data_IF_396951275636
#
_entry.id   IF_396951275636
#
_cell.length_a   1.000
_cell.length_b   1.000
_cell.length_c   1.000
_cell.angle_alpha   90.00
_cell.angle_beta   90.00
_cell.angle_gamma   90.00
#
_symmetry.space_group_name_H-M   'P 1'
#
loop_
_entity.id
_entity.type
_entity.pdbx_description
1 polymer ?
#
# COMPACT_ATOMS: atom_id res chain seq x y z
N UNK A 1 -2.17 -32.06 5.62
CA UNK A 1 -3.32 -31.30 6.10
C UNK A 1 -2.55 -30.24 6.81
N UNK A 2 -1.93 -29.58 6.10
CA UNK A 2 -1.19 -28.79 7.14
C UNK A 2 -0.79 -27.21 6.85
N UNK A 3 -1.66 -26.78 5.64
CA UNK A 3 -1.35 -25.48 5.29
C UNK A 3 -2.36 -24.08 5.00
N UNK A 4 -3.43 -25.02 5.67
CA UNK A 4 -4.97 -23.86 6.17
C UNK A 4 -4.25 -23.01 7.07
N UNK A 5 -3.93 -23.30 8.47
CA UNK A 5 -3.76 -22.53 9.39
C UNK A 5 -2.43 -21.82 9.53
N UNK A 6 -1.96 -21.94 8.47
CA UNK A 6 -0.58 -21.37 8.53
C UNK A 6 -1.29 -19.58 7.67
N UNK A 7 -1.70 -19.77 6.62
CA UNK A 7 -2.52 -18.75 5.61
C UNK A 7 -3.56 -17.63 6.67
N UNK A 8 -4.39 -18.54 7.74
CA UNK A 8 -5.27 -17.57 8.70
C UNK A 8 -4.75 -16.87 9.38
N UNK A 9 -3.69 -17.97 9.94
CA UNK A 9 -2.67 -17.10 11.22
C UNK A 9 -1.73 -16.31 10.74
N UNK A 10 -0.67 -16.29 10.22
CA UNK A 10 -0.19 -15.41 9.40
C UNK A 10 -0.76 -14.25 8.83
N UNK A 11 -2.25 -13.94 8.29
CA UNK A 11 -2.98 -13.02 7.53
C UNK A 11 -3.52 -11.93 8.95
N UNK A 12 -4.32 -13.36 10.42
CA UNK A 12 -4.21 -12.54 11.28
C UNK A 12 -3.18 -11.84 11.64
N UNK A 13 -1.97 -12.10 11.98
CA UNK A 13 -1.32 -11.51 12.31
C UNK A 13 -0.65 -10.09 12.02
N UNK A 14 -0.31 -10.32 10.56
CA UNK A 14 -0.53 -8.97 9.61
C UNK A 14 -1.39 -8.38 9.84
N UNK A 15 -2.93 -8.06 10.05
CA UNK A 15 -4.04 -7.69 9.76
C UNK A 15 -4.28 -7.05 11.42
N UNK A 16 -3.75 -7.87 12.05
CA UNK A 16 -3.99 -7.16 13.70
C UNK A 16 -2.22 -6.29 13.85
N UNK A 17 -1.21 -6.45 13.21
CA UNK A 17 -0.26 -5.90 13.39
C UNK A 17 -0.35 -4.66 12.69
N UNK A 18 -1.31 -4.36 11.26
CA UNK A 18 -1.35 -3.33 10.67
C UNK A 18 -2.33 -2.48 11.51
N UNK A 19 -3.61 -3.41 12.02
CA UNK A 19 -4.48 -2.18 13.00
C UNK A 19 -3.95 -1.41 13.95
N UNK A 20 -2.56 -2.27 14.59
CA UNK A 20 -2.24 -1.28 15.48
C UNK A 20 -1.61 -0.43 14.91
N UNK A 21 -0.50 -0.31 14.25
CA UNK A 21 0.03 0.69 13.21
C UNK A 21 -0.64 1.89 13.23
N UNK A 22 -1.78 1.45 12.39
CA UNK A 22 -2.88 2.57 11.60
C UNK A 22 -3.58 3.60 13.24
N UNK A 23 -3.84 2.39 13.91
CA UNK A 23 -4.61 3.41 14.99
C UNK A 23 -3.33 4.20 15.78
N UNK A 24 -2.07 3.55 16.02
CA UNK A 24 -1.02 4.70 16.43
C UNK A 24 -0.86 5.74 15.51
N UNK A 25 -1.15 5.43 13.68
CA UNK A 25 -0.63 6.52 13.03
C UNK A 25 -2.54 7.52 13.50
N UNK A 26 -3.32 7.21 13.98
CA UNK A 26 -4.62 7.95 13.93
C UNK A 26 -4.63 8.83 14.71
N UNK A 27 -4.00 8.39 16.24
CA UNK A 27 -3.23 8.78 17.43
C UNK A 27 -2.41 9.84 17.39
N UNK A 28 -1.75 9.61 16.32
CA UNK A 28 -0.38 10.91 15.72
C UNK A 28 -1.13 11.44 15.67
N UNK A 29 -2.24 11.70 14.38
CA UNK A 29 -2.43 12.96 13.80
C UNK A 29 -3.67 13.43 14.56
N UNK A 30 -4.57 12.53 15.78
CA UNK A 30 -5.06 13.57 16.87
C UNK A 30 -4.68 14.20 17.59
N UNK A 31 -3.47 13.28 18.40
CA UNK A 31 -2.43 13.73 18.82
C UNK A 31 -1.84 15.63 18.46
N UNK A 32 -1.54 15.50 17.47
CA UNK A 32 -0.66 16.50 16.79
C UNK A 32 -1.61 17.42 16.68
N UNK A 33 -2.87 17.39 16.08
CA UNK A 33 -3.64 18.17 15.93
C UNK A 33 -4.34 18.91 17.12
N UNK A 34 -4.34 18.55 18.12
CA UNK A 34 -4.64 19.07 19.59
C UNK A 34 -3.38 19.81 19.93
N UNK A 35 -2.23 19.35 19.78
CA UNK A 35 -1.40 20.65 20.56
C UNK A 35 -0.45 20.91 19.17
N UNK A 36 -0.66 21.27 18.13
CA UNK A 36 0.15 22.14 17.45
C UNK A 36 -0.71 22.95 17.20
N UNK A 37 -0.40 23.87 16.57
CA UNK A 37 -1.44 25.48 16.11
C UNK A 37 -1.52 25.01 14.48
N UNK A 38 -2.39 25.88 14.15
CA UNK A 38 -3.27 25.09 12.82
C UNK A 38 -2.11 24.93 11.54
N UNK A 39 -1.05 26.05 11.78
CA UNK A 39 -0.13 26.27 10.52
C UNK A 39 0.71 25.19 11.00
N UNK A 40 1.50 25.34 12.33
CA UNK A 40 2.22 23.83 12.21
C UNK A 40 1.89 22.89 11.97
N UNK A 41 0.56 22.64 12.04
CA UNK A 41 -0.16 21.37 11.49
C UNK A 41 -0.18 20.99 10.33
N UNK A 42 -0.65 22.24 9.42
CA UNK A 42 -0.43 22.55 8.20
C UNK A 42 0.54 22.09 7.28
N UNK A 43 1.58 22.17 7.99
CA UNK A 43 3.35 22.33 7.63
C UNK A 43 3.71 21.14 8.26
N UNK A 44 3.28 20.04 9.15
CA UNK A 44 3.37 18.59 9.12
C UNK A 44 2.72 17.96 8.19
N UNK A 45 1.38 17.82 7.77
CA UNK A 45 0.42 17.44 7.17
C UNK A 45 1.19 17.60 5.92
N UNK A 46 1.68 19.06 4.82
CA UNK A 46 1.83 18.75 3.91
C UNK A 46 3.79 18.09 3.82
N UNK A 47 4.56 18.03 4.74
CA UNK A 47 5.63 17.46 4.39
C UNK A 47 5.53 15.63 4.64
N UNK A 48 4.64 15.14 4.96
CA UNK A 48 4.41 13.81 5.63
C UNK A 48 3.56 13.42 3.63
N UNK A 49 2.85 14.23 3.46
CA UNK A 49 2.19 14.39 2.12
C UNK A 49 3.18 13.96 1.35
N UNK A 50 4.67 14.69 1.12
CA UNK A 50 5.56 14.09 0.21
C UNK A 50 6.21 12.99 0.42
N UNK A 51 6.49 12.78 1.84
CA UNK A 51 6.57 11.25 1.80
C UNK A 51 5.56 10.22 1.12
N UNK A 52 4.65 9.82 1.23
CA UNK A 52 3.70 9.10 1.21
C UNK A 52 3.70 9.39 -0.54
N UNK A 53 3.62 11.04 -0.99
CA UNK A 53 3.78 10.22 -2.86
C UNK A 53 4.87 9.69 -3.53
N UNK A 54 6.16 9.98 -2.38
CA UNK A 54 7.12 9.32 -3.00
C UNK A 54 7.12 8.12 -2.30
N UNK A 55 6.42 6.96 -1.31
CA UNK A 55 6.07 6.15 -1.01
C UNK A 55 5.26 5.11 -1.77
N UNK A 56 4.20 5.80 -3.22
CA UNK A 56 4.03 4.98 -3.88
C UNK A 56 4.52 4.06 -4.83
N UNK A 57 5.82 4.44 -5.61
CA UNK A 57 6.51 3.39 -6.42
C UNK A 57 7.37 3.03 -5.70
N UNK A 58 7.69 3.03 -4.28
CA UNK A 58 8.60 1.83 -3.19
C UNK A 58 7.67 0.68 -3.19
N UNK A 59 5.77 0.48 -3.09
CA UNK A 59 5.37 -0.78 -2.83
C UNK A 59 5.34 -1.45 -4.11
N UNK A 60 6.08 -1.06 -5.33
CA UNK A 60 6.48 -1.92 -6.29
C UNK A 60 7.86 -2.97 -5.96
N UNK A 61 8.56 -1.58 -5.44
CA UNK A 61 10.03 -2.79 -5.01
C UNK A 61 9.99 -2.98 -3.95
N UNK A 62 8.76 -2.83 -3.18
CA UNK A 62 8.65 -4.17 -2.12
C UNK A 62 8.32 -5.40 -2.84
N UNK A 63 7.42 -5.21 -3.41
CA UNK A 63 6.64 -6.53 -4.15
C UNK A 63 7.97 -7.36 -5.15
N UNK A 64 8.58 -6.52 -5.84
CA UNK A 64 10.18 -7.20 -6.41
C UNK A 64 10.77 -7.90 -5.10
N UNK A 65 11.12 -7.53 -4.21
CA UNK A 65 12.00 -7.53 -3.28
C UNK A 65 11.33 -8.72 -2.47
N UNK A 66 9.71 -9.23 -2.10
CA UNK A 66 9.06 -10.09 -1.72
C UNK A 66 9.85 -11.38 -2.51
N UNK A 67 9.09 -11.04 -3.75
CA UNK A 67 9.60 -11.92 -4.57
C UNK A 67 10.68 -12.70 -4.83
N UNK A 68 11.86 -12.24 -5.38
CA UNK A 68 12.83 -12.53 -5.40
C UNK A 68 13.72 -13.12 -4.19
N UNK A 69 13.18 -12.47 -3.22
CA UNK A 69 13.46 -13.13 -1.72
C UNK A 69 13.19 -14.46 -1.28
N UNK A 70 11.58 -14.39 -1.72
CA UNK A 70 10.98 -15.44 -1.64
C UNK A 70 11.81 -16.97 -2.74
N UNK A 71 12.15 -16.31 -3.94
CA UNK A 71 12.54 -17.33 -5.37
C UNK A 71 13.94 -17.94 -4.43
N UNK A 72 14.69 -16.78 -3.64
CA UNK A 72 16.30 -17.06 -3.61
C UNK A 72 15.91 -18.21 -2.74
N UNK A 73 14.76 -18.23 -1.70
CA UNK A 73 14.67 -18.94 -0.43
C UNK A 73 14.34 -20.44 -1.26
N UNK A 74 13.82 -20.56 -2.26
CA UNK A 74 13.01 -21.85 -2.39
C UNK A 74 13.99 -22.37 -3.46
N UNK A 75 15.51 -21.69 -3.62
CA UNK A 75 16.26 -22.46 -4.35
C UNK A 75 17.25 -22.34 -3.57
N UNK A 76 17.04 -22.87 -2.38
CA UNK A 76 18.26 -23.22 -1.54
C UNK A 76 19.46 -21.51 -1.77
N UNK A 77 19.47 -20.53 -2.19
CA UNK A 77 20.30 -19.20 -1.82
C UNK A 77 19.91 -18.42 -1.18
N UNK A 78 19.62 -18.72 0.18
CA UNK A 78 19.12 -17.84 1.34
C UNK A 78 20.54 -16.62 1.67
N UNK A 79 21.72 -17.06 1.59
CA UNK A 79 22.77 -16.63 1.58
C UNK A 79 22.88 -15.12 0.52
N UNK A 80 22.20 -15.25 -0.44
CA UNK A 80 22.17 -13.97 -1.84
C UNK A 80 21.05 -13.05 -1.19
N UNK A 81 20.40 -12.90 -0.28
CA UNK A 81 19.61 -12.05 0.35
C UNK A 81 20.01 -10.66 0.68
N UNK A 82 21.27 -10.93 1.08
CA UNK A 82 22.36 -9.38 1.77
C UNK A 82 22.82 -8.84 0.49
N UNK A 83 23.56 -9.84 -0.69
CA UNK A 83 24.33 -9.36 -1.79
C UNK A 83 22.97 -8.69 -2.90
N UNK A 84 21.54 -9.01 -2.62
CA UNK A 84 20.60 -8.67 -3.53
C UNK A 84 20.27 -7.17 -2.92
N UNK A 85 19.86 -6.89 -1.64
CA UNK A 85 19.80 -6.18 0.00
C UNK A 85 20.57 -5.15 -1.31
N UNK A 86 22.04 -5.07 -0.81
CA UNK A 86 23.34 -5.03 -1.13
C UNK A 86 23.42 -3.82 -2.77
N UNK A 87 22.73 -5.17 -3.53
CA UNK A 87 22.84 -4.48 -5.20
C UNK A 87 21.35 -3.24 -5.13
N UNK A 88 20.13 -3.75 -4.21
CA UNK A 88 19.43 -2.15 -4.67
C UNK A 88 19.32 -1.36 -3.66
N UNK A 89 20.27 -1.65 -2.61
CA UNK A 89 20.61 -0.16 -1.57
C UNK A 89 21.51 0.87 -2.28
N UNK A 90 22.83 0.12 -2.68
CA UNK A 90 23.29 0.95 -3.89
C UNK A 90 22.34 1.65 -4.68
N UNK A 91 21.89 0.96 -5.70
CA UNK A 91 21.04 1.53 -6.86
C UNK A 91 20.07 3.09 -6.22
N UNK A 92 19.59 2.86 -4.82
CA UNK A 92 18.68 4.06 -4.27
C UNK A 92 19.50 5.14 -3.58
N UNK A 93 21.20 4.40 -3.30
CA UNK A 93 21.72 5.89 -2.75
C UNK A 93 22.10 6.41 -4.36
N UNK A 94 22.62 6.17 -4.97
CA UNK A 94 22.28 6.89 -6.37
C UNK A 94 21.10 7.92 -6.60
N UNK A 95 20.01 7.58 -6.01
CA UNK A 95 19.07 8.35 -6.37
C UNK A 95 18.47 9.25 -4.94
N UNK A 96 19.07 8.89 -3.84
CA UNK A 96 18.70 9.61 -2.67
C UNK A 96 19.74 10.55 -2.27
N UNK A 97 21.00 10.74 -2.93
CA UNK A 97 22.04 11.60 -2.86
C UNK A 97 21.88 12.69 -3.11
N UNK A 98 21.40 12.57 -4.70
CA UNK A 98 21.13 13.56 -5.31
C UNK A 98 19.92 14.22 -4.86
N UNK A 99 18.64 13.80 -4.50
CA UNK A 99 17.74 14.07 -4.00
C UNK A 99 18.29 14.90 -2.74
N UNK A 100 18.58 14.57 -1.76
CA UNK A 100 19.47 15.39 -0.72
C UNK A 100 20.08 16.57 -0.98
N UNK A 101 21.19 16.34 -2.16
CA UNK A 101 21.69 17.77 -2.52
C UNK A 101 21.25 18.75 -2.78
N UNK A 102 20.26 18.34 -3.88
CA UNK A 102 19.20 18.89 -4.90
C UNK A 102 17.87 19.88 -3.78
N UNK A 103 18.16 18.72 -2.83
CA UNK A 103 16.76 19.35 -1.67
C UNK A 103 17.45 20.59 -0.79
N UNK A 104 18.58 20.49 -0.59
CA UNK A 104 19.53 20.96 -0.11
C UNK A 104 19.99 22.56 -0.55
N UNK A 105 19.86 21.84 -1.94
CA UNK A 105 20.24 23.31 -3.43
C UNK A 105 19.32 24.44 -3.50
N UNK A 106 18.16 23.29 -3.22
CA UNK A 106 16.79 24.42 -4.27
C UNK A 106 16.11 24.82 -2.35
N UNK A 107 16.69 24.21 -1.34
CA UNK A 107 16.08 24.32 -0.11
C UNK A 107 15.07 25.75 0.29
N UNK A 108 15.40 27.21 -0.04
CA UNK A 108 15.42 28.19 -0.55
C UNK A 108 13.39 28.47 -1.02
N UNK A 109 13.56 27.83 -2.39
CA UNK A 109 12.62 27.70 -3.41
C UNK A 109 11.85 27.12 -2.94
N UNK A 110 11.89 25.87 -2.62
CA UNK A 110 11.06 25.00 -1.78
C UNK A 110 10.59 25.25 -1.04
N UNK A 111 11.02 25.76 0.08
CA UNK A 111 10.54 26.73 1.38
C UNK A 111 9.36 27.66 0.93
N UNK A 112 9.95 28.26 0.07
CA UNK A 112 9.00 29.59 -0.73
C UNK A 112 7.51 29.35 -1.07
N UNK A 113 7.84 27.79 -1.75
CA UNK A 113 6.49 27.10 -2.78
C UNK A 113 5.51 26.70 -1.64
N UNK A 114 6.31 25.95 -0.46
CA UNK A 114 5.53 25.44 0.48
C UNK A 114 4.55 26.38 1.19
N UNK A 115 5.48 27.22 1.45
CA UNK A 115 4.61 28.51 2.62
C UNK A 115 5.45 28.49 3.88
N UNK A 116 6.77 27.53 3.99
CA UNK A 116 7.09 27.45 5.36
C UNK A 116 7.86 28.71 5.80
N UNK A 117 7.39 28.34 7.50
CA UNK A 117 7.85 29.60 8.05
C UNK A 117 9.94 29.65 8.38
N UNK A 118 9.92 28.16 8.14
CA UNK A 118 11.29 28.06 8.25
C UNK A 118 11.95 26.60 7.66
N UNK A 119 12.96 26.43 7.33
CA UNK A 119 13.35 25.63 6.69
C UNK A 119 13.97 24.27 7.39
N UNK A 120 13.79 24.05 8.75
CA UNK A 120 14.13 22.78 9.25
C UNK A 120 13.25 21.89 9.39
N UNK A 121 12.05 21.86 8.77
CA UNK A 121 10.93 21.10 8.51
C UNK A 121 11.20 20.76 7.00
N UNK A 122 11.20 21.45 6.48
CA UNK A 122 11.80 20.89 5.05
C UNK A 122 13.36 19.87 4.71
N UNK A 123 14.40 20.35 5.64
CA UNK A 123 15.29 19.43 5.77
C UNK A 123 15.36 17.88 6.73
N UNK A 124 14.32 17.61 7.80
CA UNK A 124 14.01 17.02 8.12
C UNK A 124 13.12 16.08 7.65
N UNK A 125 12.12 16.59 6.27
CA UNK A 125 11.38 16.05 5.45
C UNK A 125 12.15 15.03 4.42
N UNK A 126 13.33 16.30 3.91
CA UNK A 126 14.21 15.46 2.97
C UNK A 126 15.65 14.49 3.85
N UNK A 127 15.34 14.24 4.83
CA UNK A 127 16.45 12.84 5.60
C UNK A 127 15.47 11.79 6.40
N UNK A 128 13.85 11.95 6.28
CA UNK A 128 13.24 11.19 5.96
C UNK A 128 12.69 10.28 4.94
N UNK A 129 12.53 11.19 3.64
CA UNK A 129 12.28 11.00 2.68
C UNK A 129 13.17 9.52 2.10
N UNK A 130 14.56 10.52 2.20
CA UNK A 130 16.36 9.78 1.78
C UNK A 130 15.91 8.02 2.75
N UNK A 131 15.70 7.99 4.19
CA UNK A 131 15.28 6.92 4.65
C UNK A 131 14.48 5.89 4.30
N UNK A 132 13.11 6.89 3.37
CA UNK A 132 12.13 6.10 3.33
C UNK A 132 12.17 5.09 2.12
N UNK A 133 13.57 5.70 1.17
CA UNK A 133 13.87 4.56 0.28
C UNK A 133 14.65 3.37 0.68
N UNK A 134 15.15 3.26 1.96
CA UNK A 134 15.52 2.14 2.06
C UNK A 134 14.94 1.35 2.62
N UNK A 135 13.51 1.67 3.56
CA UNK A 135 12.37 0.91 4.09
C UNK A 135 12.05 -0.57 3.23
N UNK A 136 11.42 -0.63 1.59
CA UNK A 136 11.42 -1.74 0.92
C UNK A 136 12.79 -2.45 1.23
N UNK A 137 13.95 -2.18 0.68
CA UNK A 137 15.19 -2.85 0.92
C UNK A 137 15.09 -3.97 2.01
N UNK A 138 14.58 -3.35 3.06
CA UNK A 138 15.00 -3.57 4.21
C UNK A 138 14.20 -4.18 4.82
N UNK A 139 13.00 -4.29 5.19
CA UNK A 139 11.40 -4.71 5.29
C UNK A 139 10.70 -5.68 4.40
N UNK A 140 10.60 -5.49 3.24
CA UNK A 140 10.46 -6.65 2.30
C UNK A 140 10.85 -7.84 2.27
N UNK A 141 12.34 -8.22 2.10
CA UNK A 141 12.63 -9.51 2.62
C UNK A 141 12.16 -10.27 3.55
N UNK A 142 11.87 -9.68 4.54
CA UNK A 142 11.04 -10.39 5.72
C UNK A 142 9.93 -10.87 5.34
N UNK A 143 9.21 -10.16 4.47
CA UNK A 143 7.80 -10.80 4.00
C UNK A 143 8.17 -11.93 2.73
N UNK A 144 9.54 -11.89 2.08
CA UNK A 144 9.49 -13.00 1.12
C UNK A 144 10.47 -14.38 1.78
N UNK A 145 11.13 -14.06 3.26
CA UNK A 145 11.23 -15.71 3.68
C UNK A 145 10.10 -15.74 4.67
N UNK A 146 8.85 -15.33 4.66
CA UNK A 146 7.76 -15.77 5.62
C UNK A 146 7.97 -15.17 7.07
N UNK A 147 8.72 -14.12 7.70
CA UNK A 147 9.12 -13.94 8.68
C UNK A 147 8.28 -12.80 9.50
N UNK A 148 7.07 -13.45 8.88
CA UNK A 148 6.11 -12.48 9.78
C UNK A 148 6.23 -11.67 10.93
N UNK A 149 6.33 -12.30 12.18
CA UNK A 149 6.38 -11.94 13.73
C UNK A 149 7.54 -10.71 13.55
N UNK A 150 8.49 -10.44 13.08
CA UNK A 150 9.90 -9.67 12.74
C UNK A 150 9.27 -8.55 11.51
N UNK A 151 8.41 -8.89 10.53
CA UNK A 151 7.42 -7.85 9.78
C UNK A 151 6.76 -6.71 10.67
N UNK A 152 5.93 -7.04 11.82
CA UNK A 152 4.73 -7.13 12.08
C UNK A 152 5.23 -6.25 13.61
N UNK A 153 6.42 -6.76 13.94
CA UNK A 153 7.02 -5.69 14.91
C UNK A 153 7.94 -4.40 14.33
N UNK A 154 7.99 -4.97 13.27
CA UNK A 154 8.80 -3.58 12.40
C UNK A 154 7.99 -3.11 12.55
N UNK A 155 6.88 -2.86 11.20
CA UNK A 155 5.64 -1.93 11.29
C UNK A 155 4.96 -1.43 12.48
N UNK A 156 4.58 -2.30 13.77
CA UNK A 156 3.93 -2.03 15.23
C UNK A 156 5.23 -0.32 15.55
N UNK A 157 6.61 -1.00 15.72
CA UNK A 157 7.38 0.22 16.23
C UNK A 157 7.46 1.36 15.40
N UNK A 158 7.21 1.03 13.78
CA UNK A 158 6.98 2.54 13.30
C UNK A 158 5.89 3.39 14.04
N UNK A 159 4.83 2.98 13.86
CA UNK A 159 3.80 3.97 14.29
C UNK A 159 3.69 4.21 15.45
N UNK A 160 4.52 3.30 17.15
CA UNK A 160 4.45 3.54 18.08
C UNK A 160 5.38 4.51 18.43
N UNK A 161 6.80 3.83 17.74
CA UNK A 161 7.81 4.99 18.30
C UNK A 161 7.41 7.07 17.64
N UNK A 162 6.96 6.48 16.10
CA UNK A 162 6.30 7.89 15.51
C UNK A 162 5.28 8.45 16.86
N UNK A 163 4.94 7.88 17.24
CA UNK A 163 3.72 8.43 18.46
C UNK A 163 4.03 8.95 19.44
N UNK A 164 4.88 7.85 20.17
CA UNK A 164 5.49 8.24 21.04
C UNK A 164 6.71 8.89 21.39
N UNK A 165 7.90 8.88 20.46
CA UNK A 165 8.91 10.00 20.73
C UNK A 165 7.92 11.24 20.01
N UNK A 166 7.59 11.40 19.10
CA UNK A 166 6.86 12.49 18.45
C UNK A 166 5.99 13.09 19.25
N UNK A 167 5.17 12.51 19.80
CA UNK A 167 4.10 13.34 20.86
C UNK A 167 4.98 13.62 22.34
N UNK A 168 6.13 13.36 22.67
CA UNK A 168 7.00 13.57 23.63
C UNK A 168 7.39 14.59 23.19
N UNK A 169 8.68 14.80 22.17
CA UNK A 169 9.34 15.88 21.33
C UNK A 169 8.02 16.98 21.80
N UNK A 170 6.71 16.56 20.73
CA UNK A 170 5.97 18.33 20.23
C UNK A 170 5.57 18.73 22.22
N UNK A 171 5.19 17.48 22.94
CA UNK A 171 4.84 18.02 24.34
C UNK A 171 5.60 18.54 25.42
N UNK A 172 7.28 18.19 25.44
CA UNK A 172 7.85 18.58 26.66
C UNK A 172 9.19 19.34 25.90
N UNK A 173 9.10 19.40 24.53
CA UNK A 173 10.34 19.81 23.81
C UNK A 173 9.85 21.56 23.55
N UNK A 174 8.98 21.26 22.39
CA UNK A 174 8.25 22.47 21.71
C UNK A 174 6.80 22.05 20.83
N UNK A 175 6.22 22.91 20.27
CA UNK A 175 5.28 22.24 19.82
C UNK A 175 5.44 23.05 18.57
N UNK A 176 5.73 21.97 17.64
CA UNK A 176 6.23 22.32 16.56
C UNK A 176 6.36 20.99 15.29
N UNK A 177 5.87 21.55 14.25
CA UNK A 177 6.16 20.70 12.84
C UNK A 177 7.61 19.66 13.15
N UNK A 178 8.70 20.38 13.38
CA UNK A 178 9.73 19.77 13.37
C UNK A 178 9.70 18.58 14.57
N UNK A 179 9.35 18.88 15.56
CA UNK A 179 9.81 17.83 16.36
C UNK A 179 8.64 16.41 15.52
N UNK A 180 7.18 16.56 15.77
CA UNK A 180 6.94 15.90 15.05
C UNK A 180 7.20 15.02 14.22
N UNK A 181 8.13 15.58 12.83
CA UNK A 181 8.68 15.26 11.95
C UNK A 181 9.95 14.30 12.70
N UNK A 182 10.56 14.42 13.50
CA UNK A 182 11.88 13.83 13.80
C UNK A 182 11.19 12.47 14.93
N UNK A 183 9.81 12.98 15.76
CA UNK A 183 9.06 11.21 15.91
C UNK A 183 9.09 10.39 14.76
N UNK A 184 8.55 10.73 13.86
CA UNK A 184 8.61 10.31 12.54
C UNK A 184 10.07 9.49 12.13
N UNK A 185 11.17 10.16 11.91
CA UNK A 185 12.19 9.87 11.09
C UNK A 185 12.89 8.65 12.40
N UNK A 186 12.43 8.57 14.04
CA UNK A 186 13.01 8.10 14.48
C UNK A 186 12.08 6.48 14.42
N UNK A 187 11.05 6.95 14.23
CA UNK A 187 9.86 5.69 13.98
C UNK A 187 10.78 5.10 12.34
N UNK A 188 10.91 5.06 11.87
CA UNK A 188 11.60 4.91 10.67
C UNK A 188 12.90 4.18 11.10
N UNK A 189 13.53 4.85 11.78
CA UNK A 189 14.93 4.25 12.06
C UNK A 189 14.86 2.72 13.04
N UNK A 190 13.96 2.54 14.18
CA UNK A 190 13.65 1.77 14.63
C UNK A 190 13.10 0.99 13.79
N UNK A 191 12.32 1.26 13.11
CA UNK A 191 11.30 0.10 12.17
C UNK A 191 12.61 -0.89 11.12
N UNK A 192 12.85 -0.40 10.85
CA UNK A 192 14.39 -0.93 9.96
C UNK A 192 15.50 -1.40 10.65
N UNK A 193 15.68 -1.07 11.78
CA UNK A 193 16.45 -1.62 12.84
C UNK A 193 15.80 -2.79 13.08
N UNK A 194 14.55 -2.71 13.62
CA UNK A 194 14.52 -4.24 14.04
C UNK A 194 13.86 -5.56 12.75
N UNK A 195 13.63 -4.50 11.55
CA UNK A 195 13.74 -5.72 10.29
C UNK A 195 15.18 -6.11 10.19
N UNK A 196 16.45 -5.09 9.97
CA UNK A 196 17.18 -5.56 9.41
C UNK A 196 17.74 -6.42 11.25
N UNK A 197 17.81 -6.75 12.29
CA UNK A 197 17.79 -7.50 13.04
C UNK A 197 17.26 -8.47 12.59
N UNK A 198 15.93 -8.79 12.77
CA UNK A 198 15.06 -9.91 12.24
C UNK A 198 16.37 -10.73 10.86
N UNK A 199 16.16 -10.19 10.23
CA UNK A 199 16.97 -10.73 8.49
C UNK A 199 18.16 -11.11 9.42
N UNK A 200 18.99 -10.66 10.21
CA UNK A 200 20.13 -10.77 10.32
C UNK A 200 20.33 -12.22 11.23
N UNK A 201 19.33 -12.16 12.13
CA UNK A 201 19.23 -13.23 13.43
C UNK A 201 18.54 -14.32 12.43
N UNK A 202 17.84 -14.41 11.53
CA UNK A 202 17.56 -15.68 10.57
C UNK A 202 18.27 -16.02 9.42
N UNK A 203 19.49 -15.12 8.67
CA UNK A 203 20.55 -15.46 7.72
C UNK A 203 21.52 -15.24 7.84
N UNK A 204 22.15 -14.66 9.47
CA UNK A 204 23.85 -14.73 9.98
C UNK A 204 24.51 -15.79 9.68
N UNK A 205 23.94 -17.09 9.53
CA UNK A 205 24.93 -18.76 8.98
C UNK A 205 24.38 -19.14 7.14
N UNK A 206 23.65 -17.71 6.70
CA UNK A 206 23.35 -18.35 4.96
C UNK A 206 24.63 -17.44 4.35
N UNK A 207 25.56 -18.39 3.73
CA UNK A 207 26.66 -18.16 3.32
C UNK A 207 26.04 -17.72 1.59
N UNK A 208 26.49 -16.54 1.24
CA UNK A 208 26.24 -15.79 -0.89
C UNK A 208 26.79 -17.34 -1.44
N UNK A 209 26.20 -17.31 -2.08
CA UNK A 209 26.54 -18.39 -3.77
C UNK A 209 27.27 -17.79 -4.62
N UNK A 210 28.32 -18.45 -5.51
CA UNK A 210 29.13 -17.37 -6.71
C UNK A 210 27.82 -17.26 -7.29
N UNK A 211 27.06 -17.92 -7.40
CA UNK A 211 25.88 -17.59 -8.90
C UNK A 211 25.50 -15.47 -8.85
N UNK A 212 25.45 -15.28 -10.35
CA UNK A 212 24.69 -14.42 -10.87
C UNK A 212 23.37 -13.79 -9.89
N UNK A 213 23.44 -12.96 -9.57
CA UNK A 213 21.88 -12.60 -8.92
C UNK A 213 20.78 -12.46 -9.96
N UNK A 214 19.52 -12.33 -9.47
CA UNK A 214 18.82 -12.36 -10.54
C UNK A 214 18.36 -10.80 -11.10
N UNK A 215 17.80 -10.91 -12.16
CA UNK A 215 17.56 -9.47 -13.20
C UNK A 215 16.15 -8.85 -12.56
N UNK A 216 16.57 -7.92 -11.74
CA UNK A 216 14.91 -7.30 -11.22
C UNK A 216 14.48 -6.40 -11.47
N UNK A 217 15.13 -5.61 -12.84
CA UNK A 217 14.58 -4.34 -13.77
C UNK A 217 13.17 -4.63 -14.48
N UNK A 218 12.89 -5.80 -15.37
CA UNK A 218 12.17 -6.16 -16.05
C UNK A 218 10.73 -6.29 -15.23
N UNK A 219 10.66 -7.11 -13.96
CA UNK A 219 9.74 -7.45 -13.11
C UNK A 219 9.38 -6.31 -12.31
N UNK A 220 10.27 -5.08 -11.88
CA UNK A 220 10.04 -3.80 -11.48
C UNK A 220 9.39 -3.03 -12.33
N UNK A 221 9.44 -2.84 -13.52
CA UNK A 221 9.09 -1.97 -14.68
C UNK A 221 7.86 -2.18 -14.62
N UNK A 222 7.18 -3.64 -14.85
CA UNK A 222 5.91 -4.42 -15.01
C UNK A 222 4.72 -4.54 -14.11
N UNK A 223 5.64 -4.59 -12.92
CA UNK A 223 5.06 -4.34 -11.27
C UNK A 223 4.24 -2.98 -11.51
N UNK A 224 5.64 -2.05 -11.63
CA UNK A 224 4.57 -0.28 -11.65
C UNK A 224 3.90 -0.65 -12.29
N UNK A 225 3.58 -0.49 -13.78
CA UNK A 225 2.62 -0.58 -14.51
C UNK A 225 1.56 -0.97 -13.96
N UNK A 226 1.67 -2.80 -13.45
CA UNK A 226 0.53 -3.40 -12.71
C UNK A 226 0.10 -2.07 -11.30
N UNK A 227 0.43 -1.96 -10.82
CA UNK A 227 0.49 -1.10 -9.67
C UNK A 227 -0.17 -0.30 -9.98
N UNK A 228 0.20 0.74 -11.22
CA UNK A 228 -0.32 2.09 -11.65
C UNK A 228 -1.62 2.21 -12.11
N UNK A 229 -1.72 1.34 -13.22
CA UNK A 229 -2.91 0.77 -13.32
C UNK A 229 -4.51 0.15 -12.22
N UNK A 230 -3.86 -0.45 -11.02
CA UNK A 230 -4.52 -0.64 -10.07
C UNK A 230 -4.59 0.57 -9.45
N UNK A 231 -3.88 1.54 -8.67
CA UNK A 231 -3.69 2.77 -8.33
C UNK A 231 -5.13 3.92 -9.22
N UNK A 232 -4.72 3.87 -10.20
CA UNK A 232 -5.46 4.50 -11.01
C UNK A 232 -7.09 4.36 -10.87
N UNK A 233 -7.51 3.08 -11.03
CA UNK A 233 -8.41 2.43 -10.95
C UNK A 233 -9.35 2.77 -9.37
N UNK A 234 -8.39 2.80 -8.41
CA UNK A 234 -8.58 3.03 -6.91
C UNK A 234 -9.14 4.59 -6.67
N UNK A 235 -8.44 5.12 -7.28
CA UNK A 235 -8.14 6.78 -7.21
C UNK A 235 -8.88 8.20 -8.05
N UNK A 236 -8.55 7.80 -9.10
CA UNK A 236 -8.37 8.53 -10.38
C UNK A 236 -10.21 9.00 -9.70
N UNK A 237 -11.37 8.42 -9.51
CA UNK A 237 -12.33 8.88 -8.68
C UNK A 237 -12.19 10.07 -8.30
N UNK A 238 -11.57 10.70 -7.41
CA UNK A 238 -11.78 11.88 -7.11
C UNK A 238 -11.34 13.06 -7.36
N UNK A 239 -10.20 12.73 -8.88
CA UNK A 239 -9.69 13.57 -8.98
C UNK A 239 -10.60 14.27 -10.37
N UNK A 240 -11.42 13.25 -10.87
CA UNK A 240 -12.30 12.96 -11.47
C UNK A 240 -13.32 13.91 -10.74
N UNK A 241 -13.90 13.80 -10.46
CA UNK A 241 -14.81 14.33 -9.71
C UNK A 241 -15.06 15.56 -9.05
N UNK A 242 -13.53 16.26 -8.68
CA UNK A 242 -12.90 17.53 -8.44
C UNK A 242 -12.70 18.21 -9.54
N UNK A 243 -12.49 17.95 -10.90
CA UNK A 243 -12.81 18.70 -11.93
C UNK A 243 -13.66 19.01 -12.70
N UNK A 244 -14.94 18.06 -12.50
CA UNK A 244 -16.52 18.15 -13.20
C UNK A 244 -16.90 19.00 -12.13
N UNK A 245 -17.36 18.31 -10.94
CA UNK A 245 -18.19 19.35 -9.83
C UNK A 245 -18.05 20.26 -9.38
N UNK A 246 -19.21 20.61 -8.51
CA UNK A 246 -18.50 21.95 -8.03
C UNK A 246 -18.00 21.40 -6.26
N UNK A 247 -17.45 22.26 -5.70
CA UNK A 247 -16.30 21.92 -4.44
C UNK A 247 -17.36 21.29 -3.55
N UNK A 248 -18.38 21.61 -3.23
CA UNK A 248 -19.38 21.02 -1.72
C UNK A 248 -19.75 19.47 -2.68
N UNK A 249 -19.85 19.90 -3.79
CA UNK A 249 -20.26 17.81 -4.45
C UNK A 249 -19.54 16.83 -4.43
N UNK A 250 -17.89 17.81 -4.47
CA UNK A 250 -16.93 17.07 -4.50
C UNK A 250 -16.41 16.68 -3.43
N UNK A 251 -16.69 17.67 -2.08
CA UNK A 251 -16.55 17.02 -0.71
C UNK A 251 -17.67 16.14 -0.03
N UNK A 252 -18.54 16.08 -0.40
CA UNK A 252 -19.68 15.03 -0.43
C UNK A 252 -19.11 13.79 -0.81
N UNK A 253 -18.58 13.77 -2.01
CA UNK A 253 -18.00 12.46 -2.63
C UNK A 253 -16.93 11.76 -2.21
N UNK A 254 -15.85 13.10 -2.08
CA UNK A 254 -14.71 12.95 -1.08
C UNK A 254 -14.60 11.72 -0.10
N UNK A 255 -15.76 12.28 1.03
CA UNK A 255 -16.15 11.47 2.52
C UNK A 255 -16.86 10.03 2.02
N UNK A 256 -17.47 9.54 0.91
CA UNK A 256 -18.03 8.32 0.74
C UNK A 256 -16.88 7.71 -0.04
N UNK A 257 -16.32 8.22 -0.66
CA UNK A 257 -15.28 7.76 -1.82
C UNK A 257 -13.93 6.75 -0.42
N UNK A 258 -13.90 8.07 0.37
CA UNK A 258 -12.97 7.58 1.54
C UNK A 258 -13.31 6.11 2.35
N UNK A 259 -14.84 6.31 2.27
CA UNK A 259 -15.56 4.73 3.10
C UNK A 259 -15.33 3.88 2.11
N UNK A 260 -15.69 3.95 0.47
CA UNK A 260 -15.74 2.69 0.28
C UNK A 260 -14.01 2.12 0.46
N UNK A 261 -12.95 2.91 -0.02
CA UNK A 261 -11.32 2.84 -0.18
C UNK A 261 -10.96 1.35 1.49
N UNK A 262 -11.69 2.06 2.45
CA UNK A 262 -11.37 1.72 3.40
C UNK A 262 -11.75 -0.24 3.28
N UNK A 263 -12.98 -0.44 2.28
CA UNK A 263 -12.97 -1.66 2.12
C UNK A 263 -12.02 -2.53 0.79
N UNK A 264 -11.30 -2.16 0.18
CA UNK A 264 -9.53 -2.38 -0.36
C UNK A 264 -9.04 -2.85 1.13
N UNK A 265 -8.60 -1.81 1.77
CA UNK A 265 -7.62 -2.05 2.85
C UNK A 265 -7.75 -3.21 3.54
N UNK A 266 -9.01 -3.59 4.32
CA UNK A 266 -9.24 -4.85 4.76
C UNK A 266 -8.66 -6.28 4.12
N UNK A 267 -8.49 -6.29 3.11
CA UNK A 267 -7.90 -7.51 2.45
C UNK A 267 -6.42 -7.50 2.10
N UNK A 268 -5.91 -6.45 2.15
CA UNK A 268 -4.19 -6.44 2.29
C UNK A 268 -3.24 -7.40 3.02
N UNK A 269 -3.76 -7.22 3.70
CA UNK A 269 -2.89 -8.51 4.98
C UNK A 269 -2.98 -9.53 4.23
N UNK A 270 -4.23 -10.33 3.35
CA UNK A 270 -4.28 -11.77 3.08
C UNK A 270 -3.28 -11.52 1.95
N UNK A 271 -3.81 -10.44 1.24
CA UNK A 271 -2.62 -10.52 -0.25
C UNK A 271 -1.29 -10.85 0.10
N UNK A 272 -0.61 -9.68 1.45
CA UNK A 272 0.78 -10.05 2.39
C UNK A 272 1.00 -11.33 2.44
N UNK A 273 0.23 -12.50 3.30
CA UNK A 273 -0.01 -13.40 3.28
C UNK A 273 0.28 -14.15 2.44
N UNK A 274 0.07 -14.38 1.31
CA UNK A 274 -0.49 -15.06 0.04
C UNK A 274 0.47 -15.16 -0.79
N UNK A 275 1.25 -13.68 -1.36
CA UNK A 275 2.40 -13.57 -2.18
C UNK A 275 3.61 -14.46 -1.98
N UNK A 276 4.13 -14.37 -0.56
CA UNK A 276 5.34 -15.15 -0.75
C UNK A 276 5.09 -16.51 -0.46
N UNK A 277 3.93 -17.31 -0.48
CA UNK A 277 3.85 -18.26 -0.23
C UNK A 277 3.18 -19.17 -1.75
N UNK A 278 2.87 -18.15 -2.33
CA UNK A 278 2.34 -18.51 -4.27
C UNK A 278 3.59 -17.81 -5.10
N UNK A 279 4.93 -17.87 -4.41
CA UNK A 279 6.12 -17.59 -5.58
C UNK A 279 6.50 -18.41 -6.39
N UNK A 280 6.20 -18.24 -7.57
CA UNK A 280 6.63 -19.47 -8.42
C UNK A 280 7.30 -18.47 -10.15
N UNK A 281 8.02 -19.04 -11.32
CA UNK A 281 8.43 -18.92 -12.27
C UNK A 281 7.31 -19.03 -13.40
N UNK A 282 5.87 -18.63 -12.99
CA UNK A 282 4.54 -19.15 -14.30
C UNK A 282 4.40 -20.76 -14.24
N UNK A 283 4.90 -21.29 -12.98
CA UNK A 283 4.17 -22.58 -12.64
C UNK A 283 3.50 -22.59 -11.75
N UNK A 284 2.02 -22.92 -11.87
CA UNK A 284 1.10 -22.77 -11.23
C UNK A 284 1.00 -24.56 -10.41
N UNK A 285 0.70 -24.71 -9.31
CA UNK A 285 0.53 -25.85 -8.60
C UNK A 285 -1.00 -26.02 -8.63
N UNK A 286 -1.61 -26.81 -8.35
CA UNK A 286 -3.02 -26.90 -7.56
C UNK A 286 -2.82 -26.46 -5.86
N UNK A 287 -1.79 -26.95 -5.73
CA UNK A 287 -1.41 -25.72 -4.27
C UNK A 287 -1.65 -24.73 -4.27
N UNK A 288 -0.95 -23.60 -5.34
CA UNK A 288 -1.05 -22.09 -5.48
C UNK A 288 -2.69 -21.95 -5.82
N UNK A 289 -3.30 -22.73 -6.54
CA UNK A 289 -4.74 -22.16 -6.99
C UNK A 289 -5.57 -22.85 -5.81
N UNK A 290 -5.38 -23.45 -5.28
CA UNK A 290 -6.04 -23.56 -3.57
C UNK A 290 -5.40 -22.50 -2.53
N UNK A 291 -4.08 -21.99 -2.41
CA UNK A 291 -3.83 -21.06 -1.44
C UNK A 291 -4.94 -19.67 -2.05
N UNK A 292 -4.84 -19.15 -3.61
CA UNK A 292 -6.06 -18.40 -4.16
C UNK A 292 -7.12 -18.14 -3.00
N UNK A 293 -8.16 -19.54 -3.84
CA UNK A 293 -9.02 -19.69 -3.71
C UNK A 293 -9.63 -19.85 -2.07
N UNK A 294 -8.54 -19.98 -1.33
CA UNK A 294 -9.23 -19.66 0.37
C UNK A 294 -8.77 -18.46 0.76
N UNK A 295 -7.57 -17.25 0.42
CA UNK A 295 -7.90 -16.41 0.19
C UNK A 295 -8.81 -15.18 -0.45
N UNK A 296 -9.38 -15.78 -1.77
CA UNK A 296 -10.42 -14.98 -2.48
C UNK A 296 -11.79 -15.29 -1.30
N UNK A 297 -11.92 -16.70 -0.43
CA UNK A 297 -12.54 -16.71 0.26
C UNK A 297 -12.90 -16.31 1.61
N UNK A 298 -11.60 -16.13 2.51
CA UNK A 298 -11.40 -15.14 3.52
C UNK A 298 -11.39 -13.76 2.89
N UNK A 299 -11.03 -13.04 1.99
CA UNK A 299 -11.60 -11.94 1.68
C UNK A 299 -12.88 -11.90 1.66
N UNK A 300 -13.59 -12.94 1.15
CA UNK A 300 -14.87 -12.07 0.83
C UNK A 300 -15.98 -12.59 2.10
N UNK A 301 -15.59 -13.47 3.12
CA UNK A 301 -16.07 -13.32 4.27
C UNK A 301 -15.43 -12.20 5.24
N UNK A 302 -14.70 -11.50 5.13
CA UNK A 302 -14.27 -10.01 5.51
C UNK A 302 -15.00 -8.78 5.10
N UNK A 303 -14.89 -8.68 3.67
CA UNK A 303 -15.40 -7.48 2.90
C UNK A 303 -17.12 -7.45 2.83
N UNK A 304 -17.69 -8.71 2.39
CA UNK A 304 -19.39 -8.85 2.36
C UNK A 304 -20.07 -8.40 3.23
N UNK A 305 -19.41 -8.82 4.88
CA UNK A 305 -20.53 -8.14 5.97
C UNK A 305 -20.04 -6.87 6.44
N UNK A 306 -18.56 -6.51 6.02
CA UNK A 306 -18.56 -5.27 6.54
C UNK A 306 -19.24 -4.49 5.61
N UNK A 307 -19.38 -4.34 4.50
CA UNK A 307 -19.44 -3.99 3.42
C UNK A 307 -20.91 -3.74 3.82
N UNK A 308 -21.48 -5.03 4.15
CA UNK A 308 -23.57 -4.52 3.85
C UNK A 308 -23.64 -3.76 5.26
N UNK A 309 -22.72 -3.79 6.41
CA UNK A 309 -22.83 -3.23 7.87
C UNK A 309 -22.51 -1.95 7.35
N UNK A 310 -21.85 -1.82 6.45
CA UNK A 310 -22.09 -0.20 6.12
C UNK A 310 -22.78 0.32 4.73
N UNK A 311 -23.49 -0.68 4.23
CA UNK A 311 -24.66 -0.59 3.01
C UNK A 311 -25.96 0.11 3.53
N UNK A 312 -25.87 -0.94 4.79
CA UNK A 312 -27.28 -0.83 5.66
C UNK A 312 -27.29 0.31 6.35
N UNK A 313 -26.39 0.57 7.02
CA UNK A 313 -26.04 1.26 8.53
C UNK A 313 -25.04 2.86 7.61
N UNK A 314 -25.45 3.53 6.74
CA UNK A 314 -24.28 4.50 6.37
C UNK A 314 -24.64 5.24 7.30
N UNK A 315 -24.77 5.44 8.59
CA UNK A 315 -24.74 6.75 9.18
C UNK A 315 -23.62 6.34 10.10
N UNK A 316 -23.08 5.08 10.29
CA UNK A 316 -22.40 4.61 11.31
C UNK A 316 -20.94 4.79 10.74
N UNK A 317 -20.41 4.70 9.69
CA UNK A 317 -18.78 5.17 9.29
C UNK A 317 -19.09 6.62 8.76
N UNK A 318 -20.51 7.46 8.90
CA UNK A 318 -20.26 8.76 8.60
C UNK A 318 -20.27 9.57 9.61
N UNK A 319 -20.64 9.11 11.18
CA UNK A 319 -21.27 9.60 12.29
C UNK A 319 -19.77 9.47 12.77
N UNK A 320 -18.85 8.31 12.75
CA UNK A 320 -17.65 7.56 13.17
C UNK A 320 -16.59 8.99 12.49
N UNK A 321 -16.43 8.64 11.31
CA UNK A 321 -15.16 9.72 10.73
C UNK A 321 -15.50 11.55 10.60
N UNK A 322 -17.14 11.46 10.39
CA UNK A 322 -16.99 13.34 10.52
C UNK A 322 -18.10 13.20 10.91
N UNK A 323 -18.76 12.70 12.49
CA UNK A 323 -19.66 13.52 13.21
C UNK A 323 -21.11 13.30 12.63
N UNK A 324 -21.02 12.87 11.40
CA UNK A 324 -22.32 12.64 10.50
C UNK A 324 -23.41 12.12 10.87
N UNK A 325 -24.18 11.81 11.58
CA UNK A 325 -25.07 11.01 12.33
C UNK A 325 -26.45 10.40 12.04
N UNK A 326 -26.65 11.65 10.84
CA UNK A 326 -28.06 12.36 10.25
C UNK A 326 -28.14 12.69 8.81
N UNK A 327 -27.11 11.67 8.44
CA UNK A 327 -26.63 11.75 7.05
C UNK A 327 -27.88 12.02 5.77
N UNK A 328 -28.48 12.86 4.83
CA UNK A 328 -28.79 13.10 3.89
C UNK A 328 -29.47 11.80 3.39
N UNK A 329 -30.70 11.49 2.62
CA UNK A 329 -30.47 10.68 1.64
C UNK A 329 -30.03 10.29 0.45
N UNK A 330 -29.48 11.51 -0.12
CA UNK A 330 -28.53 11.89 -0.95
C UNK A 330 -26.98 10.72 -0.78
N UNK A 331 -26.28 11.45 0.11
CA UNK A 331 -25.05 10.75 1.10
C UNK A 331 -25.01 9.60 1.64
N UNK A 332 -26.12 9.08 1.78
CA UNK A 332 -26.94 7.55 2.25
C UNK A 332 -26.25 6.76 0.93
N UNK A 333 -27.02 7.51 -0.13
CA UNK A 333 -27.27 6.65 -1.20
C UNK A 333 -25.68 6.45 -2.11
N UNK A 334 -24.71 7.76 -1.98
CA UNK A 334 -23.35 7.57 -2.47
C UNK A 334 -22.66 6.74 -1.36
N UNK A 335 -22.67 6.79 -0.58
CA UNK A 335 -21.82 5.84 0.33
C UNK A 335 -22.15 4.32 0.01
N UNK A 336 -23.57 3.98 0.28
CA UNK A 336 -23.84 2.63 -0.36
C UNK A 336 -23.36 2.58 -2.11
N UNK A 337 -23.75 3.06 -2.83
CA UNK A 337 -22.76 2.41 -4.79
C UNK A 337 -21.67 2.88 -4.62
N UNK A 338 -20.65 3.53 -3.52
CA UNK A 338 -19.58 3.63 -3.78
C UNK A 338 -18.78 2.41 -3.07
N UNK A 339 -19.42 1.69 -1.74
CA UNK A 339 -18.75 0.61 -1.29
C UNK A 339 -19.76 -0.63 -1.89
N UNK A 340 -20.26 -0.57 -2.85
CA UNK A 340 -20.75 -1.95 -3.29
C UNK A 340 -19.59 -1.59 -4.86
N UNK A 341 -19.21 -0.12 -5.44
CA UNK A 341 -17.93 -0.44 -6.39
C UNK A 341 -16.91 -0.58 -5.99
N UNK A 342 -16.43 -0.81 -5.29
CA UNK A 342 -15.41 -1.25 -4.35
C UNK A 342 -14.93 -2.71 -3.79
N UNK A 343 -16.12 -3.55 -3.94
CA UNK A 343 -16.09 -4.69 -3.76
C UNK A 343 -15.33 -5.66 -4.90
N UNK A 344 -15.52 -5.39 -5.72
CA UNK A 344 -14.77 -6.42 -7.04
C UNK A 344 -13.34 -5.81 -7.20
N UNK A 345 -13.09 -5.09 -7.24
CA UNK A 345 -11.89 -4.31 -7.23
C UNK A 345 -11.05 -5.26 -5.66
N UNK A 346 -11.80 -5.44 -4.64
CA UNK A 346 -11.06 -5.81 -3.46
C UNK A 346 -10.83 -6.91 -3.90
N UNK A 347 -11.71 -7.89 -4.97
CA UNK A 347 -10.95 -8.91 -5.05
C UNK A 347 -10.41 -9.10 -6.01
N UNK A 348 -10.14 -8.13 -7.18
CA UNK A 348 -9.37 -8.01 -8.13
C UNK A 348 -8.48 -7.47 -7.68
N UNK A 349 -8.05 -6.93 -6.11
CA UNK A 349 -6.43 -6.95 -5.93
C UNK A 349 -5.67 -8.29 -5.31
N UNK A 350 -6.27 -8.88 -4.48
CA UNK A 350 -6.31 -10.60 -4.75
C UNK A 350 -5.56 -11.13 -5.86
N UNK A 351 -6.22 -11.48 -7.12
CA UNK A 351 -6.07 -12.05 -7.82
C UNK A 351 -4.70 -11.31 -8.38
N UNK A 352 -4.47 -9.84 -8.87
CA UNK A 352 -3.40 -9.35 -9.15
C UNK A 352 -1.97 -10.16 -7.92
N UNK A 353 -2.22 -9.69 -6.91
CA UNK A 353 -0.87 -9.78 -6.01
C UNK A 353 -0.42 -11.49 -6.81
N UNK A 354 -1.50 -12.11 -6.83
CA UNK A 354 -1.23 -13.94 -6.68
C UNK A 354 -0.55 -13.86 -8.04
N UNK A 355 -1.05 -13.25 -9.32
CA UNK A 355 -0.50 -12.99 -10.64
C UNK A 355 1.42 -12.54 -10.57
N UNK A 356 1.00 -11.30 -9.86
CA UNK A 356 2.33 -11.00 -9.62
C UNK A 356 3.30 -12.03 -8.98
N UNK A 357 2.61 -12.30 -7.82
CA UNK A 357 3.16 -13.67 -7.19
C UNK A 357 3.83 -15.40 -8.35
N UNK A 358 3.19 -14.94 -9.24
CA UNK A 358 3.36 -16.13 -9.90
C UNK A 358 4.31 -15.98 -11.35
N UNK A 359 5.02 -14.25 -11.33
CA UNK A 359 5.42 -13.83 -12.43
C UNK A 359 4.93 -13.46 -13.68
N UNK A 360 3.28 -13.23 -13.61
CA UNK A 360 2.68 -13.73 -14.79
C UNK A 360 2.30 -12.44 -14.71
N UNK A 361 2.74 -11.35 -15.86
CA UNK A 361 2.24 -10.14 -16.14
C UNK A 361 1.07 -9.83 -17.44
N UNK A 362 0.73 -11.28 -17.59
CA UNK A 362 -0.56 -10.71 -19.10
C UNK A 362 -1.89 -9.95 -18.34
N UNK A 363 -1.92 -10.15 -17.11
CA UNK A 363 -2.74 -8.82 -16.56
C UNK A 363 -2.77 -7.73 -16.76
N UNK A 364 -1.56 -6.84 -17.17
CA UNK A 364 -1.62 -5.33 -17.58
C UNK A 364 -2.44 -5.01 -18.78
N UNK A 365 -2.61 -5.95 -19.36
CA UNK A 365 -3.88 -5.55 -20.55
C UNK A 365 -5.00 -5.70 -20.31
N UNK A 366 -5.74 -6.28 -19.16
CA UNK A 366 -7.10 -6.13 -18.96
C UNK A 366 -7.40 -4.73 -18.15
N UNK A 367 -6.08 -4.78 -17.12
CA UNK A 367 -6.04 -3.61 -16.63
C UNK A 367 -5.91 -2.03 -17.11
N UNK A 368 -5.17 -2.15 -18.17
CA UNK A 368 -5.00 -0.74 -19.81
C UNK A 368 -6.28 -0.70 -20.24
N UNK A 369 -6.85 -2.11 -20.43
CA UNK A 369 -8.39 -1.96 -21.07
C UNK A 369 -9.77 -0.94 -19.76
N UNK A 370 -9.77 -1.95 -18.45
CA UNK A 370 -10.47 -1.17 -17.52
C UNK A 370 -9.96 0.21 -17.48
N UNK A 371 -8.83 1.00 -17.36
CA UNK A 371 -8.34 2.26 -17.09
C UNK A 371 -8.92 2.96 -18.37
N UNK A 372 -9.02 2.52 -19.28
CA UNK A 372 -9.26 3.57 -20.46
C UNK A 372 -10.95 3.43 -20.67
N UNK A 373 -11.84 2.03 -20.36
CA UNK A 373 -13.00 2.41 -20.24
C UNK A 373 -13.21 3.13 -19.16
N UNK A 374 -12.92 2.85 -18.05
CA UNK A 374 -12.92 4.08 -17.22
C UNK A 374 -13.06 5.69 -17.67
N UNK A 375 -12.32 5.64 -18.47
CA UNK A 375 -11.91 7.30 -18.75
C UNK A 375 -12.59 7.54 -20.22
N UNK A 376 -12.74 6.74 -21.01
CA UNK A 376 -14.00 6.66 -22.26
C UNK A 376 -15.22 7.21 -21.69
N UNK A 377 -15.73 6.16 -20.44
CA UNK A 377 -16.77 6.29 -20.01
C UNK A 377 -17.50 7.07 -19.04
N UNK A 378 -16.40 7.89 -18.15
CA UNK A 378 -16.40 9.59 -17.62
C UNK A 378 -16.73 10.07 -18.65
N UNK A 379 -15.89 10.42 -19.93
CA UNK A 379 -16.29 11.48 -20.63
C UNK A 379 -16.85 11.57 -21.27
N UNK A 380 -18.10 10.52 -21.84
CA UNK A 380 -18.92 10.05 -22.47
C UNK A 380 -20.21 10.49 -21.04
N UNK A 381 -20.25 10.17 -20.07
CA UNK A 381 -21.24 10.07 -18.94
C UNK A 381 -20.58 10.50 -17.78
N UNK A 382 -20.70 12.14 -17.40
CA UNK A 382 -20.09 12.68 -15.94
C UNK A 382 -21.34 13.66 -15.94
N UNK A 383 -22.47 13.92 -16.37
CA UNK A 383 -23.84 14.33 -15.78
C UNK A 383 -24.10 14.16 -14.40
N UNK A 384 -23.78 13.18 -13.68
CA UNK A 384 -24.23 13.36 -12.18
C UNK A 384 -22.65 12.35 -11.43
N UNK A 385 -22.37 12.61 -10.12
CA UNK A 385 -21.43 11.32 -9.45
C UNK A 385 -21.65 10.23 -9.82
N UNK A 386 -23.16 9.81 -9.18
CA UNK A 386 -23.80 8.59 -9.57
C UNK A 386 -23.36 8.07 -10.84
N UNK A 387 -23.56 8.80 -12.06
CA UNK A 387 -22.87 7.69 -13.22
C UNK A 387 -21.13 7.70 -12.54
N UNK A 388 -20.46 8.46 -12.51
CA UNK A 388 -18.80 8.14 -12.52
C UNK A 388 -18.93 6.85 -11.33
N UNK A 389 -19.76 6.64 -10.46
CA UNK A 389 -19.65 6.03 -9.43
C UNK A 389 -20.04 4.58 -10.19
N UNK A 390 -21.46 4.71 -10.98
CA UNK A 390 -21.60 3.31 -11.26
C UNK A 390 -20.86 3.19 -12.95
N UNK A 391 -19.83 4.03 -13.12
CA UNK A 391 -19.04 3.34 -14.52
C UNK A 391 -17.93 2.76 -14.02
N UNK A 392 -17.53 3.05 -12.49
CA UNK A 392 -16.43 2.91 -11.47
C UNK A 392 -17.14 1.29 -10.98
N UNK A 393 -17.96 0.87 -10.78
CA UNK A 393 -19.05 -0.12 -10.17
C UNK A 393 -18.79 -1.33 -11.69
N UNK A 394 -19.06 -0.48 -12.99
CA UNK A 394 -19.08 -1.21 -14.09
C UNK A 394 -17.11 -2.16 -14.66
N UNK A 395 -16.61 -0.88 -14.47
CA UNK A 395 -14.91 -1.58 -14.49
C UNK A 395 -14.55 -2.51 -13.67
N UNK A 396 -15.09 -1.75 -12.16
CA UNK A 396 -14.19 -3.31 -11.43
C UNK A 396 -14.96 -4.48 -11.51
N UNK A 397 -16.24 -4.47 -11.67
CA UNK A 397 -16.62 -5.82 -12.06
C UNK A 397 -15.85 -6.57 -13.36
N UNK A 398 -16.07 -5.21 -14.14
CA UNK A 398 -15.07 -6.17 -15.75
C UNK A 398 -13.49 -6.59 -15.26
N UNK A 399 -13.22 -5.63 -14.68
CA UNK A 399 -11.67 -5.95 -13.62
C UNK A 399 -11.46 -7.40 -13.40
N UNK A 400 -12.62 -8.03 -12.41
CA UNK A 400 -12.42 -8.72 -11.63
C UNK A 400 -12.94 -9.90 -12.57
N UNK A 401 -13.82 -10.17 -13.15
CA UNK A 401 -13.98 -11.02 -14.61
C UNK A 401 -13.32 -11.37 -15.43
N UNK A 402 -12.37 -10.52 -16.01
CA UNK A 402 -11.07 -10.28 -16.99
C UNK A 402 -9.57 -11.04 -16.34
N UNK A 403 -9.46 -10.64 -14.99
CA UNK A 403 -8.80 -11.51 -14.30
C UNK A 403 -8.94 -12.87 -13.92
N UNK A 404 -10.64 -13.21 -13.58
CA UNK A 404 -10.65 -14.36 -13.23
C UNK A 404 -10.51 -15.54 -14.53
N UNK A 405 -11.21 -14.70 -15.76
CA UNK A 405 -11.13 -15.11 -16.83
C UNK A 405 -9.36 -15.74 -17.44
N UNK A 406 -8.87 -14.79 -17.24
CA UNK A 406 -7.06 -15.24 -17.42
C UNK A 406 -6.34 -16.06 -16.55
N UNK A 407 -7.29 -16.66 -15.05
CA UNK A 407 -6.19 -17.05 -14.40
C UNK A 407 -6.07 -18.76 -15.22
N UNK A 408 -5.13 -19.32 -14.76
CA UNK A 408 -4.83 -20.69 -15.73
C UNK A 408 -5.15 -21.81 -14.97
N UNK A 409 -6.46 -21.88 -15.11
CA UNK A 409 -6.95 -22.83 -14.65
C UNK A 409 -6.28 -24.54 -15.18
N UNK A 410 -5.83 -24.91 -13.36
CA UNK A 410 -5.25 -26.21 -13.38
C UNK A 410 -5.44 -27.75 -14.60
N UNK A 411 -6.50 -27.18 -15.08
CA UNK A 411 -6.61 -28.25 -16.12
C UNK A 411 -6.29 -27.69 -18.06
N UNK A 412 -5.52 -26.89 -18.30
CA UNK A 412 -5.15 -26.76 -19.37
C UNK A 412 -3.43 -26.96 -19.48
N UNK A 413 -2.95 -27.69 -19.59
CA UNK A 413 -1.82 -27.93 -20.02
C UNK A 413 -1.30 -26.73 -20.94
N UNK A 414 -1.09 -25.88 -21.50
CA UNK A 414 -0.41 -25.22 -22.25
C UNK A 414 1.31 -25.71 -22.18
N UNK A 415 1.34 -26.67 -22.42
CA UNK A 415 2.90 -26.22 -23.73
C UNK A 415 2.83 -25.26 -24.37
N UNK A 416 3.56 -24.28 -24.42
CA UNK A 416 3.60 -23.26 -25.69
C UNK A 416 5.38 -23.25 -25.75
N UNK A 417 5.60 -24.01 -25.89
CA UNK A 417 6.87 -24.20 -26.74
C UNK A 417 7.56 -23.43 -27.05
N UNK A 418 8.89 -23.95 -26.53
CA UNK A 418 10.52 -23.36 -26.69
C UNK A 418 10.65 -21.68 -26.94
#
# INVERSE_FOLDING_TARGET
>A
MKSSDHLLRHSILLMAASQVSNVSSVLFHMFMGRWLAPAEYGVLSSMLGVVLIAGMPLGALGTVLIFFTAQLLQQNRAGDIFPLMRSWALKLLVISIPLLVMGFLFSQPLAEFFKLPDRSALFMVLIILAMTFFTPVISAPLGGIQAFGWGSASGISWGVMRLVVGGALVYFVAASAKWALVGHGVGVIVSVGIAMAGLWVILRNSLPTDQALPGTHDYLWRTLVVMACFSFLMNADILIVKHYFSPDQSGFYARAATIGRMIIFLPMPIAGALFPKTVSDGATSAQHNRLLWKALFYTAIIIIPGALVCALFPQLPLGVLYHDWQPDAAMCRLVRCTIWAMIPLSLAFIIMNFELSQNRFRIILPLILCVSGYLIGVALWHNSILQIVAILATVSVMALLALVWWLPWSGKGVSVVS
#
